data_IF_648948983883
#
_entry.id   IF_648948983883
#
_cell.length_a   1.000
_cell.length_b   1.000
_cell.length_c   1.000
_cell.angle_alpha   90.00
_cell.angle_beta   90.00
_cell.angle_gamma   90.00
#
_symmetry.space_group_name_H-M   'P 1'
#
loop_
_entity.id
_entity.type
_entity.pdbx_description
1 polymer ?
#
# COMPACT_ATOMS: atom_id res chain seq x y z
N UNK A 1 13.42 20.45 -15.08
CA UNK A 1 12.14 19.33 -15.14
C UNK A 1 12.91 18.54 -15.10
N UNK A 2 11.95 16.97 -14.35
CA UNK A 2 12.12 15.83 -13.60
C UNK A 2 12.65 14.86 -14.37
N UNK A 3 13.22 13.73 -14.69
CA UNK A 3 13.72 12.59 -15.58
C UNK A 3 12.66 12.07 -15.78
N UNK A 4 12.08 11.55 -16.92
CA UNK A 4 10.56 11.45 -16.78
C UNK A 4 11.64 9.53 -17.84
N UNK A 5 10.45 8.87 -17.38
CA UNK A 5 10.62 7.13 -17.56
C UNK A 5 9.39 6.54 -18.08
N UNK A 6 9.23 5.42 -19.21
CA UNK A 6 8.55 4.78 -19.60
C UNK A 6 8.55 3.59 -19.12
N UNK A 7 7.33 3.20 -18.61
CA UNK A 7 7.41 1.44 -17.55
C UNK A 7 6.43 0.75 -17.94
N UNK A 8 5.99 -0.45 -17.75
CA UNK A 8 5.21 -1.60 -18.16
C UNK A 8 4.84 -2.02 -17.28
N UNK A 9 3.20 -1.97 -16.32
CA UNK A 9 2.94 -2.28 -15.68
C UNK A 9 2.25 -3.40 -15.56
N UNK A 10 2.93 -4.71 -14.89
CA UNK A 10 1.26 -5.96 -14.98
C UNK A 10 1.10 -5.94 -13.43
N UNK A 11 -0.53 -5.77 -13.50
CA UNK A 11 -1.13 -4.86 -12.17
C UNK A 11 -2.09 -6.24 -11.58
N UNK A 12 -2.37 -7.08 -10.92
CA UNK A 12 -3.29 -7.85 -10.90
C UNK A 12 -4.68 -7.48 -10.63
N UNK A 13 -5.40 -8.41 -11.86
CA UNK A 13 -6.90 -7.45 -11.83
C UNK A 13 -7.64 -8.94 -10.74
N UNK A 14 -8.65 -8.43 -10.69
CA UNK A 14 -9.52 -9.35 -9.94
C UNK A 14 -11.02 -8.20 -9.20
N UNK A 15 -11.91 -8.60 -9.90
CA UNK A 15 -13.22 -8.53 -9.29
C UNK A 15 -13.78 -8.63 -8.38
N UNK A 16 -13.40 -9.77 -7.24
CA UNK A 16 -13.83 -9.61 -6.17
C UNK A 16 -13.23 -11.28 -5.49
N UNK A 17 -13.56 -11.27 -4.45
CA UNK A 17 -13.00 -12.30 -3.52
C UNK A 17 -12.95 -14.19 -4.12
N UNK A 18 -14.09 -14.46 -5.09
CA UNK A 18 -14.88 -15.59 -5.71
C UNK A 18 -14.68 -15.34 -6.86
N UNK A 19 -14.02 -14.34 -7.48
CA UNK A 19 -13.62 -14.43 -8.76
C UNK A 19 -12.32 -14.76 -9.38
N UNK A 20 -11.41 -15.19 -10.37
CA UNK A 20 -10.48 -15.55 -10.59
C UNK A 20 -9.78 -14.38 -11.61
N UNK A 21 -8.54 -14.28 -10.97
CA UNK A 21 -7.90 -12.38 -10.60
C UNK A 21 -6.74 -13.45 -12.09
N UNK A 22 -6.29 -12.01 -12.70
CA UNK A 22 -4.59 -12.28 -13.83
C UNK A 22 -4.53 -11.17 -13.77
N UNK A 23 -2.86 -11.22 -13.90
CA UNK A 23 -2.33 -9.59 -14.60
C UNK A 23 -3.12 -9.55 -15.78
N UNK A 24 -2.92 -8.14 -15.60
CA UNK A 24 -3.17 -7.39 -17.10
C UNK A 24 -1.91 -5.99 -17.03
N UNK A 25 -1.64 -6.14 -18.29
CA UNK A 25 -0.78 -5.28 -18.81
C UNK A 25 -0.91 -3.86 -19.12
N UNK A 26 -0.54 -2.90 -18.52
CA UNK A 26 -0.30 -1.97 -18.84
C UNK A 26 0.72 -0.77 -19.37
N UNK A 27 1.02 -0.10 -20.33
CA UNK A 27 2.15 0.71 -20.81
C UNK A 27 1.98 2.41 -20.30
N UNK A 28 2.48 3.15 -19.46
CA UNK A 28 2.86 4.08 -19.27
C UNK A 28 3.80 4.79 -19.66
N UNK A 29 3.86 6.26 -20.17
CA UNK A 29 4.83 6.95 -21.20
C UNK A 29 5.21 8.26 -20.13
N UNK A 30 6.30 8.57 -20.29
CA UNK A 30 6.67 10.15 -19.68
C UNK A 30 6.45 9.95 -18.14
N UNK A 31 6.22 9.76 -17.42
CA UNK A 31 6.06 9.22 -15.88
C UNK A 31 6.96 9.77 -15.48
N UNK A 32 6.82 10.44 -14.27
CA UNK A 32 7.95 11.27 -13.92
C UNK A 32 8.58 10.63 -12.77
N UNK A 33 10.03 11.08 -12.58
CA UNK A 33 10.96 10.00 -11.74
C UNK A 33 10.86 10.78 -10.14
N UNK A 34 10.13 11.67 -9.51
CA UNK A 34 9.76 12.76 -8.79
C UNK A 34 8.71 11.98 -7.97
N UNK A 35 7.53 11.51 -9.20
CA UNK A 35 6.15 11.29 -8.49
C UNK A 35 6.48 9.87 -7.76
N UNK A 36 5.50 9.70 -6.82
CA UNK A 36 5.27 8.42 -6.04
C UNK A 36 5.03 7.32 -6.68
N UNK A 37 4.70 6.04 -6.37
CA UNK A 37 3.99 5.12 -6.72
C UNK A 37 2.64 5.27 -6.65
N UNK A 38 1.89 5.98 -6.11
CA UNK A 38 0.65 6.01 -6.02
C UNK A 38 0.35 7.30 -7.10
N UNK A 39 0.88 8.06 -6.87
CA UNK A 39 0.33 9.40 -8.22
C UNK A 39 0.59 8.54 -9.32
N UNK A 40 1.77 7.81 -9.49
CA UNK A 40 1.35 6.65 -11.02
C UNK A 40 0.56 6.02 -11.56
N UNK A 41 0.04 5.32 -10.00
CA UNK A 41 -1.56 4.60 -9.98
C UNK A 41 -2.70 5.56 -10.29
N UNK A 42 -2.70 6.76 -10.11
CA UNK A 42 -3.97 7.95 -9.99
C UNK A 42 -3.39 8.38 -11.74
N UNK A 43 -2.60 8.35 -12.40
CA UNK A 43 -2.23 8.56 -13.86
C UNK A 43 -2.78 7.63 -14.63
N UNK A 44 -2.17 6.40 -14.51
CA UNK A 44 -2.81 4.78 -14.65
C UNK A 44 -4.22 5.23 -14.55
N UNK A 45 -5.21 5.68 -13.74
CA UNK A 45 -6.36 5.47 -13.41
C UNK A 45 -7.11 6.19 -13.98
N UNK A 46 -6.83 7.62 -14.32
CA UNK A 46 -6.98 8.37 -15.19
C UNK A 46 -7.28 8.23 -16.15
N UNK A 47 -6.30 8.22 -16.49
CA UNK A 47 -6.49 6.98 -18.68
C UNK A 47 -6.81 6.26 -19.14
N UNK A 48 -7.29 5.11 -17.58
CA UNK A 48 -8.13 4.04 -17.65
C UNK A 48 -9.41 4.69 -17.39
N UNK A 49 -10.26 5.77 -16.86
CA UNK A 49 -11.32 6.26 -17.07
C UNK A 49 -11.56 6.98 -18.15
N UNK A 50 -10.81 8.11 -18.89
CA UNK A 50 -10.75 8.57 -20.35
C UNK A 50 -11.37 7.98 -21.36
N UNK A 51 -10.68 6.39 -21.10
CA UNK A 51 -11.11 5.28 -21.93
C UNK A 51 -12.07 4.61 -21.85
N UNK A 52 -12.80 5.06 -20.75
CA UNK A 52 -13.80 4.36 -20.29
C UNK A 52 -13.68 2.74 -19.72
N UNK A 53 -12.72 2.26 -19.68
CA UNK A 53 -12.22 1.25 -18.62
C UNK A 53 -12.44 1.51 -17.36
N UNK A 54 -12.82 0.17 -16.49
CA UNK A 54 -12.33 0.13 -14.98
C UNK A 54 -11.53 0.55 -14.33
N UNK A 55 -11.67 1.51 -13.45
CA UNK A 55 -10.08 1.83 -12.64
C UNK A 55 -9.53 0.38 -11.73
N UNK A 56 -8.11 0.95 -11.34
CA UNK A 56 -7.31 -0.24 -10.51
C UNK A 56 -7.74 0.43 -9.49
N UNK A 57 -8.53 -0.88 -8.68
CA UNK A 57 -8.80 -0.61 -6.95
C UNK A 57 -7.34 -0.64 -6.05
N UNK A 58 -7.19 0.50 -5.73
CA UNK A 58 -6.06 0.77 -4.63
C UNK A 58 -6.35 1.42 -3.50
N UNK A 59 -6.40 1.12 -2.42
CA UNK A 59 -6.16 2.40 -1.28
C UNK A 59 -4.98 2.87 -1.10
N UNK A 60 -5.43 4.50 -0.66
CA UNK A 60 -4.22 5.62 -0.51
C UNK A 60 -5.20 6.42 0.15
N UNK A 61 -4.42 7.13 1.78
CA UNK A 61 -5.14 7.59 2.48
C UNK A 61 -4.27 9.41 2.94
N UNK A 62 -3.41 9.28 3.72
CA UNK A 62 -2.45 9.86 3.98
C UNK A 62 -1.61 10.40 2.92
N UNK A 63 -0.93 9.40 2.22
CA UNK A 63 -0.19 10.18 0.96
C UNK A 63 0.97 9.91 1.51
N UNK A 64 1.31 10.25 2.93
CA UNK A 64 2.38 10.34 3.79
C UNK A 64 3.08 9.80 4.42
N UNK A 65 3.13 8.41 3.99
CA UNK A 65 3.91 7.36 4.98
C UNK A 65 3.23 6.94 6.11
N UNK A 66 2.36 7.59 6.74
CA UNK A 66 1.71 7.63 7.96
C UNK A 66 0.49 6.34 8.53
N UNK A 67 -0.18 6.30 7.40
CA UNK A 67 -1.34 5.31 7.80
C UNK A 67 -1.49 4.13 7.37
N UNK A 68 -0.25 3.69 6.05
CA UNK A 68 -0.27 2.25 6.45
C UNK A 68 -1.17 1.76 5.18
N UNK A 69 -2.11 2.41 4.57
CA UNK A 69 -3.24 1.85 4.05
C UNK A 69 -2.97 1.59 2.26
N UNK A 70 -1.23 2.06 1.39
CA UNK A 70 -1.21 2.21 0.43
C UNK A 70 -0.35 0.73 0.46
N UNK A 71 -1.36 -0.47 1.26
CA UNK A 71 -0.05 -1.61 1.20
C UNK A 71 -0.47 -2.61 -0.39
N UNK A 72 0.82 -3.02 -0.69
CA UNK A 72 0.85 -3.87 -1.87
C UNK A 72 2.32 -4.86 -1.97
N UNK A 73 2.51 -5.54 -2.79
CA UNK A 73 3.33 -6.38 -3.28
C UNK A 73 3.96 -5.84 -4.62
N UNK A 74 5.44 -5.27 -4.71
CA UNK A 74 6.07 -4.73 -5.76
C UNK A 74 6.90 -5.46 -6.46
N UNK A 75 6.87 -6.15 -7.16
CA UNK A 75 7.83 -7.19 -8.02
C UNK A 75 8.20 -8.03 -6.73
N UNK A 76 7.32 -8.83 -6.56
CA UNK A 76 8.03 -9.78 -5.45
C UNK A 76 8.18 -9.49 -3.75
N UNK A 77 8.30 -7.91 -3.22
CA UNK A 77 8.46 -7.50 -2.60
C UNK A 77 7.65 -6.27 -1.49
N UNK A 78 7.18 -7.04 -0.48
CA UNK A 78 5.83 -5.34 0.05
C UNK A 78 6.41 -4.36 -0.07
N UNK A 79 5.67 -3.44 -0.34
CA UNK A 79 6.06 -2.30 -0.62
C UNK A 79 7.50 -2.09 -2.14
N UNK A 80 7.96 -2.90 -2.55
CA UNK A 80 8.86 -2.82 -3.46
C UNK A 80 9.86 -2.63 -2.73
N UNK A 81 10.91 -2.09 -3.96
CA UNK A 81 12.53 -2.36 -3.64
C UNK A 81 13.10 -1.72 -2.44
N UNK A 82 12.71 -0.64 -1.92
CA UNK A 82 13.26 0.03 -0.79
C UNK A 82 12.73 -0.35 0.35
N UNK A 83 13.25 -1.16 1.30
CA UNK A 83 12.91 -1.13 2.41
C UNK A 83 12.60 -0.24 3.50
N UNK A 84 11.51 -0.10 4.35
CA UNK A 84 10.97 0.40 5.53
C UNK A 84 9.72 1.54 5.01
N UNK A 85 9.59 1.23 3.61
CA UNK A 85 8.57 2.29 3.13
C UNK A 85 7.24 1.89 2.83
N UNK A 86 6.21 2.69 2.18
CA UNK A 86 4.84 2.70 1.87
C UNK A 86 4.95 3.04 0.39
N UNK A 87 3.70 2.48 -0.09
CA UNK A 87 3.85 2.68 -1.59
C UNK A 87 3.69 4.61 -1.83
N UNK A 88 3.50 5.25 -1.07
CA UNK A 88 2.78 6.24 -1.11
C UNK A 88 4.32 7.65 -1.17
N UNK A 89 5.53 6.75 -0.35
CA UNK A 89 7.16 6.78 -0.10
C UNK A 89 7.98 5.95 -1.04
N UNK A 90 7.61 5.42 -1.96
CA UNK A 90 8.02 4.80 -2.87
C UNK A 90 7.95 5.48 -4.27
N UNK A 91 8.82 6.45 -4.36
CA UNK A 91 9.34 7.02 -5.93
C UNK A 91 9.28 6.70 -7.20
N UNK A 92 9.17 6.84 -8.26
CA UNK A 92 9.28 5.88 -9.37
C UNK A 92 10.73 6.46 -9.71
N UNK A 93 12.15 6.87 -9.15
CA UNK A 93 13.03 6.92 -9.45
C UNK A 93 13.74 5.73 -9.26
N UNK A 94 13.41 5.14 -8.70
CA UNK A 94 14.26 3.90 -7.91
C UNK A 94 14.34 2.88 -9.22
N UNK A 95 13.09 3.22 -10.38
CA UNK A 95 12.83 1.93 -11.63
C UNK A 95 13.68 2.54 -12.64
N UNK A 96 13.90 1.74 -13.50
CA UNK A 96 14.41 2.28 -14.77
C UNK A 96 13.78 2.33 -15.97
N UNK A 97 14.11 3.02 -17.01
CA UNK A 97 13.20 3.22 -18.31
C UNK A 97 13.56 2.36 -18.97
N UNK A 98 11.85 1.47 -19.67
CA UNK A 98 11.39 0.11 -20.06
C UNK A 98 11.50 -0.75 -18.90
N UNK A 99 11.69 -0.40 -17.66
CA UNK A 99 10.96 -1.54 -16.51
C UNK A 99 9.45 -2.19 -16.86
N UNK A 100 9.48 -3.13 -16.20
CA UNK A 100 8.38 -4.46 -16.30
C UNK A 100 8.19 -4.25 -14.52
N UNK A 101 7.54 -4.07 -14.04
CA UNK A 101 6.76 -3.78 -13.00
C UNK A 101 5.58 -4.48 -12.42
N UNK A 102 5.93 -5.57 -11.19
CA UNK A 102 4.32 -5.85 -11.29
C UNK A 102 3.59 -6.04 -10.22
N UNK A 103 2.66 -5.50 -9.87
CA UNK A 103 1.98 -5.37 -8.47
C UNK A 103 1.21 -6.18 -8.29
N UNK A 104 0.91 -7.32 -6.91
CA UNK A 104 -0.06 -7.69 -6.45
C UNK A 104 -0.86 -7.09 -4.86
N UNK A 105 -2.11 -7.71 -5.01
CA UNK A 105 -2.51 -7.35 -3.48
C UNK A 105 -1.63 -8.13 -2.26
N UNK A 106 -1.44 -7.50 -0.95
CA UNK A 106 -0.94 -8.45 -0.03
C UNK A 106 -1.70 -9.65 -0.11
N UNK A 107 -1.05 -10.31 -0.35
CA UNK A 107 -1.98 -12.09 -0.57
C UNK A 107 -1.29 -12.99 0.91
N UNK A 108 -2.19 -12.47 2.49
CA UNK A 108 -1.85 -13.19 3.49
C UNK A 108 -3.30 -13.77 3.76
N UNK A 109 -3.51 -14.76 4.58
CA UNK A 109 -4.78 -15.45 5.38
C UNK A 109 -5.68 -14.48 6.02
N UNK A 110 -4.51 -13.62 6.51
CA UNK A 110 -5.35 -13.07 7.46
C UNK A 110 -5.84 -11.49 6.72
N UNK A 111 -5.55 -11.13 5.07
CA UNK A 111 -5.92 -10.03 5.17
C UNK A 111 -6.47 -10.63 3.47
N UNK A 112 -7.90 -10.99 3.35
CA UNK A 112 -8.56 -11.39 2.62
C UNK A 112 -8.28 -10.21 0.94
N UNK A 113 -8.22 -10.87 -0.19
CA UNK A 113 -8.65 -10.13 -1.87
C UNK A 113 -10.31 -9.91 -1.00
N UNK A 114 -10.62 -7.97 -1.61
CA UNK A 114 -11.36 -7.49 -1.52
C UNK A 114 -11.75 -7.29 -2.83
N UNK A 115 -10.68 -6.45 -3.70
CA UNK A 115 -10.94 -6.40 -5.16
C UNK A 115 -9.59 -5.37 -5.54
N UNK A 116 -8.81 -6.31 -6.89
CA UNK A 116 -7.83 -5.98 -7.21
C UNK A 116 -6.53 -5.81 -6.48
N UNK A 117 -6.15 -4.70 -5.83
CA UNK A 117 -4.97 -4.28 -4.58
C UNK A 117 -6.00 -4.20 -3.14
N UNK A 118 -6.79 -4.27 -3.11
CA UNK A 118 -7.71 -3.43 -1.86
C UNK A 118 -7.74 -5.00 -1.38
N UNK A 119 -7.19 -5.13 0.19
CA UNK A 119 -7.53 -6.14 0.88
C UNK A 119 -8.55 -6.07 2.50
N UNK A 120 -9.14 -6.94 2.64
CA UNK A 120 -9.50 -7.02 3.70
C UNK A 120 -9.04 -6.70 5.21
N UNK A 121 -8.91 -5.60 5.95
CA UNK A 121 -7.75 -5.35 6.92
C UNK A 121 -8.70 -5.21 8.51
N UNK A 122 -9.91 -6.13 8.60
CA UNK A 122 -10.57 -6.12 9.30
C UNK A 122 -10.40 -6.87 10.64
N UNK A 123 -9.49 -7.75 10.36
CA UNK A 123 -8.93 -8.34 11.60
C UNK A 123 -7.77 -7.85 12.44
N UNK A 124 -6.68 -6.71 11.39
CA UNK A 124 -6.01 -5.82 12.17
C UNK A 124 -7.01 -4.89 13.10
N UNK A 125 -8.08 -4.10 12.63
CA UNK A 125 -9.31 -3.90 13.64
C UNK A 125 -9.51 -4.62 14.58
N UNK A 126 -9.77 -5.71 14.56
CA UNK A 126 -10.07 -6.42 15.48
C UNK A 126 -9.17 -6.78 16.60
N UNK A 127 -7.87 -7.07 16.34
CA UNK A 127 -6.43 -6.68 16.82
C UNK A 127 -6.61 -5.61 17.90
N UNK A 128 -6.82 -4.48 16.71
CA UNK A 128 -6.41 -3.11 18.00
C UNK A 128 -7.56 -2.58 18.65
N UNK A 129 -8.82 -3.31 18.62
CA UNK A 129 -9.95 -3.16 19.51
C UNK A 129 -9.73 -4.38 20.69
N UNK A 130 -9.21 -4.88 20.82
CA UNK A 130 -9.13 -6.18 21.54
C UNK A 130 -7.93 -5.78 22.60
N UNK A 131 -7.10 -4.91 22.38
CA UNK A 131 -6.03 -4.03 23.26
C UNK A 131 -4.75 -4.62 22.49
N UNK A 132 -4.91 -4.65 21.01
CA UNK A 132 -3.41 -4.95 20.51
C UNK A 132 -2.94 -3.66 20.30
N UNK A 133 -2.87 -2.97 20.92
CA UNK A 133 -1.66 -1.84 20.47
C UNK A 133 -1.43 -1.38 21.97
N UNK A 134 0.12 -1.22 21.97
CA UNK A 134 0.88 -0.43 23.42
C UNK A 134 1.19 1.33 23.30
N UNK A 135 0.39 1.81 23.82
CA UNK A 135 0.55 3.21 24.26
C UNK A 135 0.36 3.83 25.36
N UNK A 136 0.76 4.80 25.23
CA UNK A 136 0.58 5.35 27.11
C UNK A 136 -0.59 6.83 26.43
N UNK A 137 -1.36 7.07 27.48
CA UNK A 137 -2.46 8.25 27.20
C UNK A 137 -2.01 8.72 27.83
N UNK A 138 -0.92 10.22 27.70
CA UNK A 138 -0.46 11.06 28.02
C UNK A 138 -1.11 12.52 28.08
N UNK A 139 -2.13 12.54 27.08
CA UNK A 139 -2.39 13.56 25.75
C UNK A 139 -1.43 14.61 25.60
N UNK A 140 0.01 14.14 25.68
CA UNK A 140 1.53 15.13 24.82
C UNK A 140 2.01 14.19 24.16
N UNK A 141 3.15 14.42 23.67
CA UNK A 141 4.10 13.30 22.90
C UNK A 141 5.48 13.57 23.99
N UNK A 142 5.89 12.71 25.25
CA UNK A 142 6.75 12.80 25.93
C UNK A 142 8.02 11.93 25.15
N UNK A 143 8.86 12.21 25.50
CA UNK A 143 10.03 11.73 25.08
C UNK A 143 10.16 10.03 25.74
N UNK A 144 10.40 8.87 24.38
CA UNK A 144 10.46 8.08 24.35
C UNK A 144 10.95 7.32 26.14
N UNK A 145 10.46 6.17 26.48
CA UNK A 145 10.54 5.63 27.62
C UNK A 145 10.62 6.59 28.53
N UNK A 146 9.87 8.06 29.18
CA UNK A 146 9.33 8.74 30.11
C UNK A 146 8.26 8.57 30.95
N UNK A 147 7.30 7.66 30.80
CA UNK A 147 6.27 7.14 30.84
C UNK A 147 6.44 5.63 30.56
N UNK A 148 5.89 5.01 31.82
CA UNK A 148 5.56 3.80 31.64
C UNK A 148 3.82 3.10 31.23
N UNK A 149 4.01 2.17 30.09
CA UNK A 149 2.84 1.77 30.48
C UNK A 149 2.28 0.58 31.31
N UNK A 150 1.12 0.76 31.55
CA UNK A 150 0.71 -0.31 32.87
C UNK A 150 0.60 -1.82 32.10
N UNK A 151 1.21 -2.22 33.11
CA UNK A 151 1.05 -4.30 32.78
C UNK A 151 -0.09 -4.57 31.96
N UNK A 152 -0.96 -4.32 32.66
CA UNK A 152 -2.31 -4.56 31.79
C UNK A 152 -2.65 -4.42 30.46
N UNK A 153 -2.13 -3.25 30.35
CA UNK A 153 -2.10 -2.63 28.99
C UNK A 153 -1.26 -3.33 27.83
N UNK A 154 -0.32 -3.39 28.08
CA UNK A 154 1.01 -4.49 27.72
C UNK A 154 0.43 -5.56 27.84
N UNK A 155 0.08 -6.51 29.12
CA UNK A 155 -0.59 -8.19 28.78
C UNK A 155 -2.18 -8.17 27.59
N UNK A 156 -2.75 -7.09 27.55
CA UNK A 156 -4.00 -7.10 26.49
C UNK A 156 -3.32 -6.81 25.38
N UNK A 157 -1.97 -6.38 24.73
CA UNK A 157 -1.76 -6.16 23.43
C UNK A 157 -0.84 -7.26 23.36
N UNK A 158 -0.36 -8.06 24.25
CA UNK A 158 0.04 -9.60 23.89
C UNK A 158 -0.69 -10.82 23.30
N UNK A 159 -1.92 -10.91 24.17
CA UNK A 159 -3.13 -11.64 24.24
C UNK A 159 -3.94 -11.45 23.07
N UNK A 160 -4.29 -10.02 22.51
CA UNK A 160 -4.79 -9.77 21.21
C UNK A 160 -4.36 -10.29 19.86
#
# INVERSE_FOLDING_TARGET
MGRKINITLKIWRQASRDKTGNFKTYALEQIDQDASFVEMLDILNESLTLSGETPIAFESDCREGICGSCGAIVNGKAHGPKKETTLCQLHMRVFQNNDTIFIEPFRAKALPLIKDLVVDRSALDRIISAGGYVSVRTGSAPDANTLLIRKESAEKAMDA
#
